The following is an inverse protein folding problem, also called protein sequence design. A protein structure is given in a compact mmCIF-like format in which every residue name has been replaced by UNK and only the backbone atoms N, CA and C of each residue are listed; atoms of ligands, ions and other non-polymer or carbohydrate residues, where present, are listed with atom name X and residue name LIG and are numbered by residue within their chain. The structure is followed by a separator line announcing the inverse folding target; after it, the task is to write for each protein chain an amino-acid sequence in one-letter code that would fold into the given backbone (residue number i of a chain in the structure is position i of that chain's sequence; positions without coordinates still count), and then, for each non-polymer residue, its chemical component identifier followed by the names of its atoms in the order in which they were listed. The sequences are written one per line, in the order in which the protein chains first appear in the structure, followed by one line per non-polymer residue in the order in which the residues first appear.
data_IF_649722461588
#
_entry.id   IF_649722461588
#
_cell.length_a   1.000
_cell.length_b   1.000
_cell.length_c   1.000
_cell.angle_alpha   90.00
_cell.angle_beta   90.00
_cell.angle_gamma   90.00
#
_symmetry.space_group_name_H-M   'P 1'
#
loop_
_entity.id
_entity.type
_entity.pdbx_description
1 polymer ?
#
# COMPACT_ATOMS: atom_id res chain seq x y z
N UNK A 1 0.21 11.09 -22.71
CA UNK A 1 -1.17 11.25 -22.43
C UNK A 1 -1.94 10.74 -21.31
N UNK A 2 -3.52 10.45 -20.55
CA UNK A 2 -3.82 9.95 -20.03
C UNK A 2 -4.11 8.93 -20.20
N UNK A 3 -4.88 8.10 -19.54
CA UNK A 3 -6.07 6.69 -20.02
C UNK A 3 -7.34 7.42 -19.15
N UNK A 4 -8.19 7.13 -19.96
CA UNK A 4 -9.79 7.80 -19.73
C UNK A 4 -10.15 6.46 -19.26
N UNK A 5 -10.80 6.33 -17.99
CA UNK A 5 -11.08 4.60 -17.33
C UNK A 5 -12.62 5.46 -16.84
N UNK A 6 -13.40 3.99 -17.47
CA UNK A 6 -14.75 4.23 -16.86
C UNK A 6 -14.59 2.57 -15.97
N UNK A 7 -14.88 2.73 -14.65
CA UNK A 7 -15.53 1.53 -14.09
C UNK A 7 -17.05 1.62 -14.05
N UNK A 8 -17.76 -0.08 -13.85
CA UNK A 8 -18.46 -0.57 -13.50
C UNK A 8 -18.47 -1.44 -12.73
N UNK A 9 -19.25 -1.92 -12.16
CA UNK A 9 -19.69 -3.61 -11.46
C UNK A 9 -20.07 -4.18 -12.31
N UNK A 10 -19.88 -5.60 -12.38
CA UNK A 10 -20.56 -6.55 -12.67
C UNK A 10 -22.48 -6.46 -12.76
N UNK A 11 -23.63 -6.65 -13.36
CA UNK A 11 -24.84 -6.53 -13.28
C UNK A 11 -24.94 -7.66 -12.24
N UNK A 12 -26.45 -7.23 -11.49
CA UNK A 12 -26.84 -7.92 -10.58
C UNK A 12 -27.22 -9.83 -10.84
N UNK A 13 -26.82 -10.32 -9.43
CA UNK A 13 -26.54 -11.59 -9.59
C UNK A 13 -28.15 -12.09 -8.38
N UNK A 14 -28.21 -13.50 -8.70
CA UNK A 14 -28.95 -14.18 -7.56
C UNK A 14 -28.98 -13.78 -6.32
N UNK A 15 -27.26 -13.80 -5.74
CA UNK A 15 -26.99 -13.52 -4.56
C UNK A 15 -27.05 -12.22 -4.25
N UNK A 16 -26.75 -11.43 -5.22
CA UNK A 16 -27.57 -9.76 -4.53
C UNK A 16 -28.66 -9.66 -4.33
N UNK A 17 -29.47 -10.20 -4.68
CA UNK A 17 -31.37 -10.10 -4.46
C UNK A 17 -31.32 -10.59 -3.89
N UNK A 18 -30.96 -12.11 -2.83
CA UNK A 18 -30.93 -12.44 -1.55
C UNK A 18 -29.66 -11.94 -0.50
N UNK A 19 -29.42 -10.81 -0.79
CA UNK A 19 -28.29 -10.51 0.36
C UNK A 19 -27.31 -11.54 0.92
N UNK A 20 -26.60 -11.95 -0.10
CA UNK A 20 -25.56 -12.77 0.02
C UNK A 20 -24.63 -12.09 -0.47
N UNK A 21 -23.29 -12.55 -0.12
CA UNK A 21 -22.10 -11.82 -0.99
C UNK A 21 -21.18 -13.19 -1.81
N UNK A 22 -21.33 -13.21 -3.23
CA UNK A 22 -20.83 -14.61 -4.26
C UNK A 22 -19.46 -14.42 -3.62
N UNK A 23 -18.67 -13.27 -3.17
CA UNK A 23 -17.24 -13.23 -3.46
C UNK A 23 -16.73 -14.03 -4.64
N UNK A 24 -15.32 -15.32 -3.74
CA UNK A 24 -15.26 -15.96 -5.21
C UNK A 24 -15.90 -17.20 -5.75
N UNK A 25 -17.05 -17.07 -5.21
CA UNK A 25 -17.90 -18.04 -5.99
C UNK A 25 -18.24 -17.81 -7.69
N UNK A 26 -18.94 -18.35 -8.34
CA UNK A 26 -18.95 -18.25 -9.77
C UNK A 26 -20.12 -16.62 -10.12
N UNK A 27 -21.20 -17.26 -9.40
CA UNK A 27 -22.41 -16.28 -9.14
C UNK A 27 -23.20 -16.47 -10.49
N UNK A 28 -24.41 -16.36 -10.28
CA UNK A 28 -25.36 -16.02 -11.69
C UNK A 28 -26.09 -14.72 -12.01
N UNK A 29 -26.05 -14.33 -13.20
CA UNK A 29 -26.70 -13.17 -13.15
C UNK A 29 -28.27 -13.41 -13.08
N UNK A 30 -29.34 -12.76 -12.39
CA UNK A 30 -30.49 -12.42 -12.36
C UNK A 30 -30.93 -12.19 -13.76
N UNK A 31 -32.16 -12.30 -13.80
CA UNK A 31 -32.76 -11.74 -15.00
C UNK A 31 -33.11 -10.57 -15.15
N UNK A 32 -32.99 -9.45 -14.26
CA UNK A 32 -32.81 -8.34 -14.43
C UNK A 32 -31.42 -7.79 -14.29
N UNK A 33 -30.48 -8.50 -13.92
CA UNK A 33 -29.05 -8.58 -14.11
C UNK A 33 -28.45 -8.83 -15.74
N UNK A 34 -29.53 -9.63 -16.16
CA UNK A 34 -29.38 -9.84 -17.76
C UNK A 34 -29.53 -8.82 -18.79
N UNK A 35 -30.85 -8.28 -18.35
CA UNK A 35 -31.26 -6.62 -18.68
C UNK A 35 -30.08 -5.69 -18.53
N UNK A 36 -29.93 -5.38 -17.50
CA UNK A 36 -28.84 -4.43 -16.89
C UNK A 36 -27.30 -5.08 -18.11
N UNK A 37 -27.30 -5.62 -18.18
CA UNK A 37 -25.86 -5.95 -18.51
C UNK A 37 -26.28 -5.62 -20.28
N UNK A 38 -27.07 -6.51 -20.78
CA UNK A 38 -27.82 -5.70 -21.95
C UNK A 38 -27.57 -4.19 -22.38
N UNK A 39 -28.57 -3.46 -21.07
CA UNK A 39 -28.58 -2.16 -21.00
C UNK A 39 -26.53 -1.03 -21.04
N UNK A 40 -25.93 -1.56 -20.18
CA UNK A 40 -24.32 -1.48 -20.02
C UNK A 40 -24.09 -1.28 -21.76
N UNK A 41 -23.81 -2.12 -22.48
CA UNK A 41 -23.44 -2.30 -23.85
C UNK A 41 -24.09 -1.41 -24.97
N UNK A 42 -25.65 -0.90 -24.56
CA UNK A 42 -25.88 0.02 -25.13
C UNK A 42 -25.43 1.85 -24.84
N UNK A 43 -25.41 1.80 -24.01
CA UNK A 43 -24.77 2.94 -23.09
C UNK A 43 -23.38 3.36 -23.39
N UNK A 44 -22.66 2.21 -23.46
CA UNK A 44 -21.14 2.48 -23.87
C UNK A 44 -20.37 1.86 -24.89
N UNK A 45 -21.15 1.06 -26.00
CA UNK A 45 -20.45 0.59 -27.39
C UNK A 45 -20.16 1.88 -28.01
N UNK A 46 -21.16 2.97 -28.42
CA UNK A 46 -20.55 4.09 -28.75
C UNK A 46 -19.57 5.33 -28.16
N UNK A 47 -19.03 4.75 -27.48
CA UNK A 47 -18.09 6.10 -26.53
C UNK A 47 -16.97 5.87 -27.30
N UNK A 48 -16.42 4.95 -28.25
CA UNK A 48 -14.82 4.81 -28.35
C UNK A 48 -14.02 4.61 -27.50
N UNK A 49 -15.06 3.57 -26.72
CA UNK A 49 -13.99 2.09 -26.13
C UNK A 49 -12.84 1.51 -26.66
N UNK A 50 -11.69 1.47 -26.42
CA UNK A 50 -10.22 1.09 -26.91
C UNK A 50 -10.42 -0.59 -26.62
N UNK A 51 -10.64 -1.01 -25.26
CA UNK A 51 -10.90 -2.14 -24.43
C UNK A 51 -12.06 -2.45 -23.32
N UNK A 52 -12.28 -3.29 -23.27
CA UNK A 52 -13.25 -3.62 -22.14
C UNK A 52 -12.15 -4.64 -21.16
N UNK A 53 -11.80 -4.54 -20.18
CA UNK A 53 -11.45 -5.61 -18.84
C UNK A 53 -12.48 -5.77 -17.73
N UNK A 54 -12.52 -7.16 -17.86
CA UNK A 54 -13.37 -7.53 -16.47
C UNK A 54 -12.56 -9.19 -15.89
N UNK A 55 -13.10 -8.93 -14.53
CA UNK A 55 -12.65 -10.03 -13.71
C UNK A 55 -13.11 -11.38 -14.61
N UNK A 56 -12.33 -12.28 -14.18
CA UNK A 56 -12.56 -13.76 -14.83
C UNK A 56 -13.09 -15.01 -14.18
N UNK A 57 -14.58 -13.91 -12.95
CA UNK A 57 -15.52 -14.11 -12.44
C UNK A 57 -16.35 -14.50 -13.39
N UNK A 58 -17.73 -15.83 -13.50
CA UNK A 58 -18.23 -15.97 -13.98
C UNK A 58 -19.48 -15.12 -14.68
N UNK A 59 -19.73 -14.38 -13.57
CA UNK A 59 -20.83 -13.05 -13.63
C UNK A 59 -20.49 -11.99 -14.11
N UNK A 60 -18.77 -11.55 -13.68
CA UNK A 60 -18.19 -10.08 -14.58
C UNK A 60 -18.44 -10.71 -16.53
N UNK A 61 -17.53 -11.88 -16.09
CA UNK A 61 -17.50 -12.40 -18.26
C UNK A 61 -18.90 -12.15 -18.19
N UNK A 62 -19.66 -12.65 -17.75
CA UNK A 62 -21.05 -13.08 -18.37
C UNK A 62 -21.62 -11.85 -18.36
N UNK A 63 -21.46 -10.83 -17.75
CA UNK A 63 -21.79 -9.01 -17.91
C UNK A 63 -21.40 -8.46 -19.39
N UNK A 64 -19.84 -8.85 -19.33
CA UNK A 64 -18.99 -8.25 -20.43
C UNK A 64 -19.48 -9.04 -21.84
N UNK A 65 -19.67 -9.94 -21.95
CA UNK A 65 -19.62 -11.06 -22.98
C UNK A 65 -21.92 -10.48 -23.27
N UNK A 66 -22.56 -9.81 -22.47
CA UNK A 66 -23.56 -9.80 -23.22
C UNK A 66 -23.13 -8.18 -23.42
N UNK A 67 -22.72 -7.52 -22.78
CA UNK A 67 -22.46 -5.80 -22.84
C UNK A 67 -22.10 -5.67 -24.74
N UNK A 68 -21.09 -6.57 -24.39
CA UNK A 68 -19.75 -6.36 -25.78
C UNK A 68 -19.43 -7.28 -26.38
N UNK A 69 -19.99 -8.77 -26.12
CA UNK A 69 -20.22 -9.78 -27.14
C UNK A 69 -20.67 -9.15 -28.89
N UNK A 70 -19.63 -9.90 -29.79
CA UNK A 70 -19.78 -9.37 -31.14
C UNK A 70 -20.04 -8.10 -31.53
N UNK A 71 -19.18 -7.38 -30.44
CA UNK A 71 -18.85 -5.55 -30.80
C UNK A 71 -17.28 -6.27 -30.97
N UNK A 72 -16.71 -5.25 -31.94
CA UNK A 72 -15.18 -5.33 -32.48
C UNK A 72 -14.32 -5.10 -30.98
N UNK A 73 -14.95 -4.22 -30.26
CA UNK A 73 -13.70 -3.59 -29.24
C UNK A 73 -13.94 -5.60 -28.41
N UNK A 74 -12.23 -5.31 -28.25
CA UNK A 74 -11.63 -6.46 -27.53
C UNK A 74 -12.23 -6.40 -25.52
N UNK A 75 -12.66 -7.61 -25.07
CA UNK A 75 -12.85 -8.25 -23.89
C UNK A 75 -12.10 -8.91 -23.25
N UNK A 76 -11.43 -8.52 -22.42
CA UNK A 76 -9.95 -8.70 -21.71
C UNK A 76 -10.27 -9.38 -20.02
N UNK A 77 -10.20 -10.14 -19.75
CA UNK A 77 -9.81 -10.93 -18.03
C UNK A 77 -8.65 -10.69 -17.75
N UNK A 78 -8.95 -10.35 -16.03
CA UNK A 78 -7.93 -10.10 -15.18
C UNK A 78 -8.26 -10.58 -14.29
N UNK A 79 -7.40 -11.20 -13.42
CA UNK A 79 -7.79 -11.80 -12.04
C UNK A 79 -7.57 -11.12 -10.99
N UNK A 80 -6.79 -9.41 -11.59
CA UNK A 80 -6.60 -8.60 -10.28
C UNK A 80 -8.43 -7.65 -9.96
N UNK A 81 -8.94 -7.62 -10.80
CA UNK A 81 -10.39 -6.94 -11.05
C UNK A 81 -10.97 -8.08 -10.17
N UNK A 82 -10.71 -9.34 -9.88
CA UNK A 82 -11.71 -10.09 -8.67
C UNK A 82 -12.16 -9.56 -7.52
N UNK A 83 -13.46 -9.89 -7.33
CA UNK A 83 -13.98 -9.35 -5.94
C UNK A 83 -13.32 -9.60 -4.68
N UNK A 84 -13.30 -8.90 -3.62
CA UNK A 84 -12.14 -9.64 -2.53
C UNK A 84 -12.71 -10.99 -1.84
N UNK A 85 -11.31 -11.75 -2.01
CA UNK A 85 -11.87 -13.35 -1.70
C UNK A 85 -12.17 -13.50 -0.05
N UNK A 86 -13.36 -13.92 -0.11
CA UNK A 86 -13.87 -14.07 1.98
C UNK A 86 -13.45 -15.12 2.03
N UNK A 87 -12.77 -16.43 1.04
CA UNK A 87 -12.33 -17.22 1.92
C UNK A 87 -13.12 -18.55 2.45
N UNK A 88 -13.45 -18.99 3.45
CA UNK A 88 -14.26 -19.60 3.78
C UNK A 88 -16.00 -18.63 4.45
N UNK A 89 -15.87 -17.71 4.33
CA UNK A 89 -17.05 -17.07 4.12
C UNK A 89 -17.52 -16.34 2.75
N UNK A 90 -17.17 -16.52 1.34
CA UNK A 90 -17.45 -16.68 0.24
C UNK A 90 -19.06 -17.18 0.68
N UNK A 91 -20.24 -16.53 0.28
CA UNK A 91 -21.68 -17.04 0.38
C UNK A 91 -22.60 -16.71 1.45
N UNK A 92 -21.51 -15.53 2.41
CA UNK A 92 -22.36 -15.23 3.52
C UNK A 92 -23.22 -14.17 3.09
N UNK A 93 -24.39 -13.97 4.10
CA UNK A 93 -25.27 -12.52 4.34
C UNK A 93 -23.81 -11.38 4.22
N UNK A 94 -24.76 -10.40 3.54
CA UNK A 94 -23.90 -9.20 3.46
C UNK A 94 -24.02 -8.61 4.87
N UNK A 95 -25.02 -8.36 5.26
CA UNK A 95 -24.79 -8.04 7.03
C UNK A 95 -23.67 -8.42 7.60
N UNK A 96 -23.60 -9.91 7.81
CA UNK A 96 -22.35 -10.67 8.20
C UNK A 96 -20.81 -9.95 8.55
N UNK A 97 -20.98 -9.57 6.56
CA UNK A 97 -19.79 -9.47 6.03
C UNK A 97 -19.34 -8.00 6.52
N UNK A 98 -20.14 -7.05 6.32
CA UNK A 98 -20.38 -5.51 6.57
C UNK A 98 -20.20 -5.27 8.18
N UNK A 99 -20.42 -5.96 8.75
CA UNK A 99 -20.13 -5.82 10.73
C UNK A 99 -18.62 -6.04 10.81
N UNK A 100 -17.86 -6.97 9.64
CA UNK A 100 -16.05 -7.67 9.71
C UNK A 100 -15.35 -6.68 9.12
N UNK A 101 -16.18 -5.90 8.13
CA UNK A 101 -15.58 -4.78 7.20
C UNK A 101 -14.52 -4.15 7.73
N UNK A 102 -14.76 -3.62 8.68
CA UNK A 102 -13.70 -2.63 9.47
C UNK A 102 -12.75 -2.82 10.00
N UNK A 103 -12.57 -4.59 10.21
CA UNK A 103 -11.23 -5.29 11.13
C UNK A 103 -10.56 -5.75 9.49
N UNK A 104 -11.58 -5.87 8.53
CA UNK A 104 -10.97 -6.38 7.20
C UNK A 104 -10.11 -5.90 6.43
N UNK A 105 -9.64 -4.26 6.85
CA UNK A 105 -9.03 -3.83 6.18
C UNK A 105 -7.43 -4.07 5.78
N UNK A 106 -7.40 -4.74 6.54
CA UNK A 106 -5.56 -4.87 6.77
C UNK A 106 -5.30 -6.19 7.03
N UNK A 107 -5.97 -7.25 7.83
CA UNK A 107 -6.63 -8.06 8.43
C UNK A 107 -7.23 -9.18 7.29
N UNK A 108 -6.85 -10.35 6.62
CA UNK A 108 -7.27 -10.96 5.58
C UNK A 108 -8.96 -11.89 6.11
N UNK A 109 -9.89 -12.00 5.37
CA UNK A 109 -10.65 -12.72 5.38
C UNK A 109 -9.96 -14.33 6.01
N UNK A 110 -10.39 -15.36 6.79
CA UNK A 110 -10.01 -16.46 7.06
C UNK A 110 -10.14 -17.34 5.42
N UNK A 111 -8.61 -17.87 5.20
CA UNK A 111 -8.15 -18.08 3.73
C UNK A 111 -8.90 -17.28 2.68
N UNK A 112 -8.70 -16.00 2.95
CA UNK A 112 -8.83 -15.08 1.53
C UNK A 112 -8.19 -13.89 1.87
N UNK A 113 -8.48 -12.89 1.19
CA UNK A 113 -7.75 -11.67 1.29
C UNK A 113 -8.06 -10.50 2.18
N UNK A 114 -7.55 -9.65 2.08
CA UNK A 114 -7.74 -7.99 2.99
C UNK A 114 -8.62 -7.38 1.61
N UNK A 115 -9.19 -6.36 2.55
CA UNK A 115 -9.32 -5.29 1.43
C UNK A 115 -8.25 -4.38 1.15
N UNK A 116 -7.36 -4.41 1.51
CA UNK A 116 -5.89 -3.95 1.14
C UNK A 116 -5.10 -4.78 0.05
N UNK A 117 -5.19 -5.97 0.07
CA UNK A 117 -4.54 -7.08 -1.03
C UNK A 117 -5.28 -7.03 -2.12
N UNK A 118 -7.21 -6.20 -2.27
CA UNK A 118 -7.51 -5.84 -3.31
C UNK A 118 -7.20 -4.62 -3.91
N UNK A 119 -6.56 -3.76 -3.08
CA UNK A 119 -6.10 -2.55 -3.29
C UNK A 119 -4.77 -2.76 -4.39
N UNK A 120 -4.04 -3.44 -3.63
CA UNK A 120 -2.42 -3.61 -3.99
C UNK A 120 -2.32 -4.29 -5.49
N UNK A 121 -3.60 -5.34 -5.57
CA UNK A 121 -4.25 -5.83 -7.56
C UNK A 121 -4.17 -4.83 -7.85
N UNK A 122 -5.38 -3.91 -7.87
CA UNK A 122 -5.92 -2.91 -8.42
C UNK A 122 -4.51 -1.98 -8.90
N UNK A 123 -3.96 -1.90 -8.01
CA UNK A 123 -2.59 -1.03 -8.07
C UNK A 123 -1.58 -1.58 -9.19
N UNK A 124 -1.68 -2.85 -9.12
CA UNK A 124 -0.78 -3.36 -9.87
C UNK A 124 -1.14 -3.41 -11.85
N UNK A 125 -2.81 -3.44 -11.43
CA UNK A 125 -3.84 -3.78 -12.75
C UNK A 125 -3.39 -2.17 -13.63
N UNK A 126 -3.53 -1.01 -12.86
CA UNK A 126 -3.47 0.22 -13.04
C UNK A 126 -2.10 0.61 -13.73
N UNK A 127 -0.87 0.42 -13.29
CA UNK A 127 0.81 0.33 -13.76
C UNK A 127 0.43 -0.41 -14.97
N UNK A 128 0.07 -1.29 -15.15
CA UNK A 128 0.19 -1.93 -16.68
C UNK A 128 -1.01 -1.09 -17.79
N UNK A 129 -2.33 -0.98 -17.30
CA UNK A 129 -3.19 0.16 -17.96
C UNK A 129 -2.47 1.70 -18.45
N UNK A 130 -1.67 2.29 -17.14
CA UNK A 130 -0.90 3.41 -17.96
C UNK A 130 0.17 2.95 -18.62
N UNK A 131 0.85 2.50 -18.29
CA UNK A 131 1.91 1.69 -19.31
C UNK A 131 1.36 1.51 -21.25
N UNK A 132 0.18 0.87 -21.11
CA UNK A 132 -0.17 -0.06 -22.67
C UNK A 132 -1.03 0.91 -23.33
N UNK A 133 -2.01 1.71 -22.13
CA UNK A 133 -3.16 2.58 -22.91
C UNK A 133 -3.07 4.20 -23.12
N UNK A 134 -1.78 4.48 -22.84
CA UNK A 134 -1.89 5.93 -23.17
C UNK A 134 -2.33 6.61 -23.98
N UNK A 135 -3.53 7.62 -23.70
CA UNK A 135 -4.41 8.66 -24.35
C UNK A 135 -5.82 7.31 -24.89
N UNK A 136 -6.02 5.95 -24.72
CA UNK A 136 -6.84 5.40 -25.01
C UNK A 136 -8.17 5.66 -23.44
N UNK A 137 -9.01 5.28 -24.13
CA UNK A 137 -10.30 4.66 -23.46
C UNK A 137 -10.99 3.64 -23.32
N UNK A 138 -10.84 3.10 -21.79
CA UNK A 138 -10.42 1.59 -21.03
C UNK A 138 -12.22 1.63 -20.43
N UNK A 139 -12.85 0.75 -20.59
CA UNK A 139 -13.55 0.03 -19.35
C UNK A 139 -13.41 -0.83 -18.90
N UNK A 140 -13.28 -0.52 -17.55
CA UNK A 140 -13.21 -1.98 -16.26
C UNK A 140 -14.51 -2.21 -15.57
N UNK A 141 -15.02 -3.75 -15.61
CA UNK A 141 -15.85 -4.57 -14.87
C UNK A 141 -15.77 -5.20 -14.40
N UNK A 142 -15.94 -4.82 -12.89
CA UNK A 142 -15.08 -5.02 -11.65
C UNK A 142 -16.40 -5.75 -10.44
N UNK A 143 -16.19 -5.52 -9.37
CA UNK A 143 -16.93 -5.78 -8.09
C UNK A 143 -16.56 -4.32 -6.85
N UNK A 144 -17.36 -4.91 -5.99
CA UNK A 144 -17.82 -3.27 -4.96
C UNK A 144 -15.92 -3.40 -4.37
N UNK A 145 -15.34 -4.25 -3.98
CA UNK A 145 -14.25 -4.49 -3.75
C UNK A 145 -12.93 -3.38 -4.20
N UNK A 146 -13.24 -4.09 -5.58
CA UNK A 146 -12.15 -3.09 -6.69
C UNK A 146 -12.66 -1.71 -7.21
N UNK A 147 -13.94 -1.28 -6.73
CA UNK A 147 -14.78 0.33 -6.98
C UNK A 147 -13.87 0.65 -6.04
N UNK A 148 -13.72 0.31 -4.59
CA UNK A 148 -13.36 0.95 -3.17
C UNK A 148 -11.62 1.13 -3.60
N UNK A 149 -10.92 0.05 -4.37
CA UNK A 149 -9.63 0.16 -4.39
C UNK A 149 -9.62 1.39 -5.60
N UNK A 150 -10.72 1.68 -6.44
CA UNK A 150 -10.43 2.61 -7.56
C UNK A 150 -10.55 4.01 -7.25
N UNK A 151 -11.18 4.11 -6.05
CA UNK A 151 -12.07 5.24 -5.24
C UNK A 151 -10.47 5.81 -4.52
N UNK A 152 -9.94 4.75 -4.23
CA UNK A 152 -8.51 5.03 -3.05
C UNK A 152 -7.51 5.65 -4.01
N UNK A 153 -7.15 4.91 -4.94
CA UNK A 153 -6.36 4.77 -6.07
C UNK A 153 -6.02 6.28 -6.74
N UNK A 154 -7.13 6.81 -7.16
CA UNK A 154 -7.37 7.55 -8.38
C UNK A 154 -8.23 8.91 -7.48
N UNK A 155 -9.23 8.44 -6.69
CA UNK A 155 -10.52 9.15 -6.15
C UNK A 155 -9.83 9.80 -4.83
N UNK A 156 -8.73 10.13 -4.33
CA UNK A 156 -8.07 10.75 -3.07
C UNK A 156 -9.31 10.20 -1.58
N UNK A 157 -9.91 8.55 -1.84
CA UNK A 157 -10.89 8.65 -0.72
C UNK A 157 -9.81 7.46 0.20
N UNK A 158 -10.29 7.92 1.44
CA UNK A 158 -9.59 6.70 2.38
C UNK A 158 -10.06 5.05 1.98
N UNK A 159 -9.26 4.15 2.03
CA UNK A 159 -9.74 2.89 2.04
C UNK A 159 -10.70 2.20 2.50
N UNK A 160 -10.44 2.88 4.45
CA UNK A 160 -11.05 2.78 5.20
C UNK A 160 -12.60 3.37 5.11
N UNK A 161 -12.62 4.26 4.57
CA UNK A 161 -13.73 5.26 4.39
C UNK A 161 -14.54 4.39 3.11
N UNK A 162 -14.19 3.91 2.44
CA UNK A 162 -14.91 3.27 1.28
C UNK A 162 -15.85 2.27 1.36
N UNK A 163 -14.31 1.66 2.04
CA UNK A 163 -14.78 -0.24 2.37
C UNK A 163 -15.62 -0.60 3.81
N UNK A 164 -16.11 0.78 4.53
CA UNK A 164 -16.90 0.73 5.65
C UNK A 164 -18.25 2.02 5.43
N UNK A 165 -17.88 2.51 4.09
CA UNK A 165 -19.03 3.41 3.73
C UNK A 165 -20.47 2.26 3.39
N UNK A 166 -21.25 3.12 2.82
CA UNK A 166 -22.22 2.67 2.33
C UNK A 166 -22.07 2.49 0.83
N UNK A 167 -22.57 1.68 0.01
CA UNK A 167 -21.90 1.03 -0.89
C UNK A 167 -23.27 1.80 -1.92
N UNK A 168 -23.11 2.81 -2.45
CA UNK A 168 -23.74 3.11 -3.14
C UNK A 168 -23.59 3.17 -5.01
N UNK A 169 -24.58 2.27 -5.17
CA UNK A 169 -24.13 1.78 -7.13
C UNK A 169 -24.82 3.21 -8.08
N UNK A 170 -24.36 3.57 -9.17
CA UNK A 170 -24.15 4.32 -9.85
C UNK A 170 -23.68 3.92 -11.22
N UNK A 171 -24.88 4.50 -12.26
CA UNK A 171 -24.10 4.40 -14.01
C UNK A 171 -22.99 4.84 -13.85
N UNK A 172 -21.63 4.00 -13.89
CA UNK A 172 -20.45 4.16 -14.39
C UNK A 172 -19.45 5.32 -12.95
N UNK A 173 -18.38 5.00 -13.06
CA UNK A 173 -17.47 5.92 -12.29
C UNK A 173 -16.05 6.48 -13.48
N UNK A 174 -16.08 7.67 -13.78
CA UNK A 174 -14.88 8.13 -14.51
C UNK A 174 -13.76 7.98 -13.31
N UNK A 175 -12.09 8.08 -13.69
CA UNK A 175 -11.24 8.22 -13.59
C UNK A 175 -10.40 8.64 -14.50
N UNK A 176 -9.74 9.00 -14.63
CA UNK A 176 -8.54 9.71 -14.97
C UNK A 176 -6.96 9.12 -14.66
N UNK A 177 -6.41 8.03 -15.21
CA UNK A 177 -5.08 7.77 -15.02
C UNK A 177 -4.03 8.16 -15.78
N UNK A 178 -3.10 8.78 -14.97
CA UNK A 178 -1.84 9.56 -15.36
C UNK A 178 -1.31 8.61 -16.41
N UNK A 179 -0.35 8.76 -17.45
CA UNK A 179 0.70 7.59 -18.25
C UNK A 179 2.03 7.71 -17.48
N UNK A 180 2.35 8.59 -16.16
CA UNK A 180 3.15 8.26 -15.06
C UNK A 180 2.59 7.85 -13.95
N UNK A 181 1.62 7.31 -14.08
CA UNK A 181 1.20 7.10 -12.68
C UNK A 181 2.00 5.93 -12.00
N UNK A 182 2.51 6.11 -10.98
CA UNK A 182 3.49 5.09 -10.29
C UNK A 182 3.20 4.76 -8.93
N UNK A 183 1.50 4.68 -8.61
CA UNK A 183 0.80 3.50 -7.58
C UNK A 183 0.02 4.33 -6.79
N UNK A 184 -0.05 5.18 -6.57
CA UNK A 184 -0.78 6.08 -6.04
C UNK A 184 0.68 6.36 -4.60
N UNK A 185 0.68 7.61 -3.69
CA UNK A 185 1.82 7.93 -2.94
C UNK A 185 1.28 7.06 -1.52
N UNK A 186 -0.09 6.59 -1.26
CA UNK A 186 -0.37 6.99 0.22
C UNK A 186 -1.03 5.53 0.75
N UNK A 187 -1.78 4.88 -0.35
CA UNK A 187 -2.06 3.52 0.12
C UNK A 187 -1.19 2.11 0.56
N UNK A 188 -0.01 2.61 -0.79
CA UNK A 188 0.91 1.52 -0.31
C UNK A 188 1.58 1.61 0.39
N UNK A 189 2.18 2.81 1.68
CA UNK A 189 2.87 2.95 2.46
C UNK A 189 2.22 2.09 3.47
N UNK A 190 1.03 2.41 3.80
CA UNK A 190 -0.07 1.48 4.99
C UNK A 190 0.28 0.35 4.61
N UNK A 191 0.34 -0.23 3.42
CA UNK A 191 -0.22 -2.09 2.82
C UNK A 191 1.34 -1.89 3.31
N UNK A 192 2.44 -1.56 3.38
CA UNK A 192 3.84 -2.19 3.14
C UNK A 192 4.28 -1.60 4.91
N UNK A 193 3.57 -0.80 5.86
CA UNK A 193 3.77 -0.97 7.11
C UNK A 193 3.00 -2.13 7.59
N UNK A 194 1.96 -2.32 7.62
CA UNK A 194 1.09 -3.46 7.97
C UNK A 194 1.82 -5.03 7.70
N UNK A 195 2.34 -5.44 6.63
CA UNK A 195 2.61 -6.83 6.12
C UNK A 195 4.06 -6.47 6.74
N UNK A 196 4.78 -5.37 6.69
CA UNK A 196 6.12 -5.86 7.25
C UNK A 196 6.42 -5.67 8.73
N UNK A 197 5.46 -4.72 9.54
CA UNK A 197 5.14 -5.17 10.62
C UNK A 197 4.70 -6.32 11.30
N UNK A 198 3.91 -6.89 10.84
CA UNK A 198 3.11 -8.52 10.61
C UNK A 198 4.61 -9.46 10.84
N UNK A 199 5.23 -9.09 9.58
CA UNK A 199 5.87 -10.25 9.57
C UNK A 199 7.07 -9.91 10.67
N UNK A 200 7.64 -8.94 11.00
CA UNK A 200 8.47 -8.59 12.05
C UNK A 200 8.44 -9.29 14.09
N UNK A 201 6.25 -9.01 13.81
CA UNK A 201 6.21 -9.57 15.06
C UNK A 201 5.92 -10.82 15.21
N UNK A 202 5.43 -11.92 13.75
CA UNK A 202 5.69 -13.05 13.82
C UNK A 202 7.26 -13.55 14.16
N UNK A 203 7.99 -12.83 13.61
CA UNK A 203 9.42 -13.38 13.59
C UNK A 203 10.17 -12.98 15.22
N UNK A 204 9.69 -12.16 15.29
CA UNK A 204 9.91 -11.90 17.58
C UNK A 204 9.13 -12.55 18.34
N UNK A 205 8.17 -13.46 17.53
CA UNK A 205 7.31 -14.07 18.94
C UNK A 205 8.47 -15.01 18.93
N UNK A 206 8.78 -15.53 20.66
CA UNK A 206 9.32 -16.58 21.12
C UNK A 206 10.85 -16.32 21.14
N UNK A 207 11.54 -15.00 20.24
CA UNK A 207 12.96 -14.85 20.15
C UNK A 207 13.50 -14.59 21.93
N UNK A 208 15.15 -14.48 22.00
CA UNK A 208 15.72 -13.93 22.79
C UNK A 208 15.98 -12.55 22.27
N UNK A 209 15.20 -11.58 22.96
CA UNK A 209 15.58 -10.45 22.43
C UNK A 209 16.78 -9.04 22.91
N UNK A 210 17.31 -10.00 24.10
CA UNK A 210 18.43 -9.36 24.61
C UNK A 210 20.04 -9.33 24.01
N UNK A 211 19.82 -10.18 22.74
CA UNK A 211 21.27 -10.01 22.06
C UNK A 211 21.18 -8.90 21.61
N UNK A 212 22.60 -8.80 21.03
CA UNK A 212 23.64 -7.01 20.86
C UNK A 212 22.76 -6.90 19.38
N UNK A 213 22.97 -5.78 18.96
CA UNK A 213 22.60 -5.60 17.12
C UNK A 213 23.71 -4.37 17.02
N UNK A 214 23.50 -4.21 15.75
CA UNK A 214 24.67 -3.43 14.71
C UNK A 214 24.41 -2.11 15.28
N UNK A 215 22.98 -1.57 15.87
CA UNK A 215 22.94 -0.27 16.28
C UNK A 215 23.46 0.02 17.48
N UNK A 216 24.55 -0.30 18.06
CA UNK A 216 24.65 0.09 19.39
C UNK A 216 24.80 0.97 20.18
N UNK A 217 24.22 1.52 20.84
CA UNK A 217 24.53 0.48 21.91
C UNK A 217 23.52 -0.48 22.06
N UNK A 218 22.62 -0.32 21.00
CA UNK A 218 21.23 -1.08 21.77
C UNK A 218 21.22 -2.59 20.91
N UNK A 219 20.62 -3.40 21.71
CA UNK A 219 20.25 -4.78 22.26
C UNK A 219 18.90 -5.04 21.00
N UNK A 220 18.42 -6.09 20.76
CA UNK A 220 17.75 -6.37 19.91
C UNK A 220 16.25 -5.59 20.47
N UNK A 221 15.74 -5.48 21.79
CA UNK A 221 14.39 -5.76 22.38
C UNK A 221 14.55 -3.51 22.38
N UNK A 222 16.29 -2.94 22.55
CA UNK A 222 15.89 -1.48 22.79
C UNK A 222 15.55 -1.19 21.04
N UNK A 223 15.90 -1.85 20.37
CA UNK A 223 15.92 -1.52 18.71
C UNK A 223 14.26 -1.04 18.55
N UNK A 224 13.36 -2.31 18.84
CA UNK A 224 12.38 -3.31 18.58
C UNK A 224 11.28 -1.64 19.34
N UNK A 225 12.28 -1.21 21.25
CA UNK A 225 11.55 -0.47 21.26
C UNK A 225 11.52 1.35 20.58
N UNK A 226 12.99 1.30 19.84
CA UNK A 226 13.06 2.57 18.98
C UNK A 226 11.99 2.42 17.44
N UNK A 227 11.58 0.92 16.92
CA UNK A 227 10.71 1.41 15.99
C UNK A 227 9.46 1.51 16.21
N UNK A 228 8.56 0.59 17.58
CA UNK A 228 7.71 1.02 18.47
C UNK A 228 7.37 2.91 18.47
N UNK A 229 8.50 3.26 19.03
CA UNK A 229 8.40 4.63 19.35
C UNK A 229 8.04 5.33 18.27
N UNK A 230 8.60 5.01 17.02
CA UNK A 230 8.78 6.07 15.69
C UNK A 230 7.32 5.68 15.14
N UNK A 231 7.15 4.35 15.18
CA UNK A 231 5.06 4.13 14.65
C UNK A 231 4.53 4.72 15.48
N UNK A 232 4.34 4.77 17.14
CA UNK A 232 3.73 5.50 18.08
C UNK A 232 3.24 7.01 17.76
N UNK A 233 4.13 7.79 17.32
CA UNK A 233 4.56 9.29 17.01
C UNK A 233 3.48 8.92 16.15
N UNK A 234 2.81 8.58 14.82
CA UNK A 234 1.90 8.85 13.67
C UNK A 234 0.32 8.71 14.53
N UNK A 235 0.23 8.06 15.65
CA UNK A 235 -1.19 8.21 16.18
C UNK A 235 -1.04 9.55 17.52
N UNK A 236 -0.38 10.08 17.72
CA UNK A 236 0.47 11.10 18.59
C UNK A 236 0.05 12.01 17.40
N UNK A 237 0.58 12.84 15.94
CA UNK A 237 0.52 13.55 15.33
C UNK A 237 -1.07 13.55 14.75
N UNK A 238 -1.27 12.68 14.12
CA UNK A 238 -2.82 12.38 14.45
C UNK A 238 -4.19 12.86 14.83
N UNK A 239 -3.53 13.17 16.33
CA UNK A 239 -4.92 13.77 17.41
C UNK A 239 -4.17 15.24 17.36
N UNK A 240 -3.10 16.23 16.86
CA UNK A 240 -3.14 17.12 17.12
C UNK A 240 -3.82 18.02 16.12
N UNK A 241 -3.94 19.55 15.92
CA UNK A 241 -4.32 20.19 14.62
C UNK A 241 -2.94 19.91 13.62
N UNK A 242 -3.44 20.15 12.33
CA UNK A 242 -2.65 19.83 11.18
C UNK A 242 -1.60 21.34 11.11
N UNK A 243 -0.04 21.17 10.81
CA UNK A 243 0.30 22.37 10.86
C UNK A 243 0.35 22.93 9.41
N UNK A 244 0.68 24.48 9.87
CA UNK A 244 0.83 25.07 8.45
C UNK A 244 1.98 25.54 7.98
N UNK A 245 2.38 25.66 6.62
CA UNK A 245 3.59 25.87 6.02
C UNK A 245 3.65 24.98 4.53
N UNK A 246 4.71 25.40 4.25
CA UNK A 246 5.20 24.67 3.16
C UNK A 246 5.47 22.60 3.33
N UNK A 247 5.18 21.73 3.22
CA UNK A 247 5.39 20.15 3.18
C UNK A 247 6.63 19.93 2.84
N UNK A 248 7.29 19.08 2.95
CA UNK A 248 9.09 18.29 3.18
C UNK A 248 7.87 17.02 1.68
N UNK A 249 8.57 17.03 1.38
CA UNK A 249 8.56 15.54 0.49
C UNK A 249 9.28 14.15 1.24
N UNK A 250 8.88 13.38 1.04
CA UNK A 250 10.00 11.77 1.72
C UNK A 250 10.55 11.54 1.56
N UNK A 251 11.45 12.02 0.94
CA UNK A 251 12.94 12.13 0.27
C UNK A 251 13.68 13.64 0.98
N UNK A 252 13.14 14.92 0.79
CA UNK A 252 13.23 15.81 1.59
C UNK A 252 13.47 15.61 3.11
N UNK A 253 12.77 14.77 4.01
CA UNK A 253 12.53 14.29 5.18
C UNK A 253 14.06 14.19 5.49
N UNK A 254 14.79 13.45 4.78
CA UNK A 254 16.21 12.84 4.97
C UNK A 254 17.25 14.03 4.97
N UNK A 255 16.87 15.08 4.41
CA UNK A 255 17.49 16.31 4.16
C UNK A 255 17.26 17.53 4.74
N UNK A 256 16.27 17.24 5.87
CA UNK A 256 15.82 18.31 6.67
C UNK A 256 16.66 18.89 7.80
N UNK A 257 16.84 20.34 7.72
CA UNK A 257 18.11 21.06 9.04
C UNK A 257 18.21 20.18 10.53
N UNK A 258 18.66 19.70 10.94
CA UNK A 258 18.43 19.07 12.76
C UNK A 258 18.30 17.79 12.60
N UNK A 259 18.32 16.98 11.17
CA UNK A 259 17.61 15.88 11.22
C UNK A 259 18.80 14.73 12.16
N UNK A 260 20.28 15.40 12.12
CA UNK A 260 21.21 14.39 12.93
C UNK A 260 22.07 15.47 14.00
N UNK A 261 21.41 16.50 14.28
CA UNK A 261 21.81 17.50 15.55
C UNK A 261 22.23 16.32 16.72
N UNK A 262 23.63 16.23 16.80
CA UNK A 262 24.12 15.41 17.94
C UNK A 262 24.04 15.95 19.56
N UNK A 263 23.06 16.69 20.01
CA UNK A 263 22.13 16.85 21.21
C UNK A 263 20.83 16.26 21.22
N UNK A 264 20.06 16.04 20.24
CA UNK A 264 18.78 14.89 19.14
C UNK A 264 19.32 13.69 19.69
N UNK A 265 20.66 13.02 19.33
CA UNK A 265 21.05 11.68 19.45
C UNK A 265 21.32 11.00 20.81
N UNK A 266 21.58 11.98 21.56
CA UNK A 266 21.34 11.73 22.82
C UNK A 266 20.15 11.05 23.73
N UNK A 267 19.61 12.22 23.46
CA UNK A 267 17.78 11.85 24.24
C UNK A 267 17.27 10.54 23.81
N UNK A 268 17.48 10.26 21.56
CA UNK A 268 17.03 9.07 21.50
C UNK A 268 17.62 8.12 21.94
N UNK A 269 19.22 7.92 22.72
CA UNK A 269 19.85 6.69 23.42
C UNK A 269 19.22 6.45 24.21
N UNK A 270 18.62 7.37 25.10
CA UNK A 270 18.25 7.53 26.29
C UNK A 270 16.53 6.83 26.39
N UNK A 271 16.02 7.62 25.79
CA UNK A 271 14.17 6.92 25.85
C UNK A 271 13.93 6.04 24.94
N UNK A 272 14.62 4.96 24.43
CA UNK A 272 14.77 3.94 23.57
C UNK A 272 14.76 2.56 24.72
N UNK A 273 16.11 3.50 25.18
CA UNK A 273 16.72 1.91 26.32
C UNK A 273 15.75 2.04 27.68
N UNK A 274 15.05 2.77 28.53
CA UNK A 274 13.75 2.78 28.96
C UNK A 274 12.40 2.04 28.83
N UNK A 275 12.28 1.93 27.49
CA UNK A 275 11.34 1.38 26.68
C UNK A 275 11.07 -0.52 26.93
N UNK A 276 10.71 -1.27 27.54
CA UNK A 276 10.53 -2.64 27.54
C UNK A 276 9.42 -2.99 26.28
N UNK A 277 10.07 -2.86 25.30
CA UNK A 277 8.89 -3.29 23.91
C UNK A 277 9.08 -4.92 23.68
N UNK A 278 8.20 -5.48 23.58
CA UNK A 278 7.66 -6.94 22.95
C UNK A 278 7.25 -6.89 22.01
N UNK A 279 7.35 -8.34 21.53
CA UNK A 279 6.36 -8.22 20.16
C UNK A 279 4.60 -7.97 20.33
N UNK A 280 4.41 -8.62 21.36
CA UNK A 280 3.13 -7.68 21.55
C UNK A 280 2.36 -6.63 21.96
N UNK A 281 3.74 -6.02 22.26
CA UNK A 281 3.38 -4.36 22.46
C UNK A 281 3.36 -3.59 20.88
N UNK A 282 4.61 -3.90 20.56
CA UNK A 282 4.62 -3.70 19.35
C UNK A 282 3.67 -3.94 18.05
N UNK A 283 3.10 -5.37 18.51
CA UNK A 283 1.71 -5.55 17.51
C UNK A 283 0.62 -4.38 17.68
N UNK A 284 0.40 -4.30 18.77
CA UNK A 284 -0.53 -3.40 19.28
C UNK A 284 -0.95 -2.20 18.90
N UNK A 285 1.12 -1.70 18.89
CA UNK A 285 1.52 -0.33 18.50
C UNK A 285 1.18 0.18 17.23
N UNK A 286 1.82 -0.92 16.18
CA UNK A 286 1.70 -1.21 15.16
C UNK A 286 0.33 -0.90 14.39
N UNK A 287 -0.57 -1.40 14.90
CA UNK A 287 -1.68 -1.47 14.87
C UNK A 287 -2.70 -0.47 14.99
N UNK A 288 -2.27 0.14 16.11
CA UNK A 288 -3.03 1.85 16.06
C UNK A 288 -2.75 2.58 15.35
N UNK A 289 -1.36 2.64 14.81
CA UNK A 289 -0.71 3.70 14.15
C UNK A 289 -1.43 3.30 12.11
N UNK A 290 -1.36 2.10 12.35
CA UNK A 290 -1.92 2.04 10.87
C UNK A 290 -3.67 2.66 11.16
N UNK A 291 -4.23 2.12 12.22
CA UNK A 291 -6.04 2.27 12.29
C UNK A 291 -6.11 3.84 12.08
N UNK A 292 -5.43 4.37 13.18
CA UNK A 292 -5.62 5.92 13.05
C UNK A 292 -5.21 6.53 11.30
N UNK A 293 -3.78 5.75 10.81
CA UNK A 293 -3.01 6.88 9.91
C UNK A 293 -4.43 6.48 8.67
N UNK A 294 -5.50 5.14 8.44
CA UNK A 294 -6.32 4.54 7.33
C UNK A 294 -7.43 5.47 7.31
N UNK A 295 -7.91 6.20 8.74
CA UNK A 295 -8.83 7.48 8.69
C UNK A 295 -8.35 8.37 8.61
N UNK A 296 -6.94 8.93 8.41
CA UNK A 296 -6.79 10.19 7.87
C UNK A 296 -6.84 10.51 6.46
N UNK A 297 -6.95 11.88 6.03
CA UNK A 297 -6.52 11.76 4.33
C UNK A 297 -5.42 11.98 4.27
N UNK A 298 -4.84 11.65 3.40
CA UNK A 298 -3.65 11.44 2.81
C UNK A 298 -2.58 12.79 2.81
N UNK A 299 -3.29 13.63 2.15
CA UNK A 299 -2.80 14.66 2.11
C UNK A 299 -2.26 15.83 3.43
N UNK A 300 -3.60 15.05 4.65
CA UNK A 300 -3.24 15.77 5.74
C UNK A 300 -1.68 16.13 6.09
N UNK A 301 -1.37 17.40 6.42
CA UNK A 301 -0.63 17.57 6.91
C UNK A 301 0.38 17.20 8.44
N UNK A 302 1.08 16.66 8.95
CA UNK A 302 1.87 15.90 10.22
C UNK A 302 3.00 16.84 10.78
N UNK A 303 3.09 17.08 12.04
CA UNK A 303 4.35 17.81 12.43
C UNK A 303 5.34 16.76 12.69
N UNK A 304 7.01 16.67 11.96
CA UNK A 304 7.78 15.91 11.91
C UNK A 304 8.23 15.63 13.43
N UNK A 305 9.13 15.25 14.35
CA UNK A 305 9.48 15.35 15.48
C UNK A 305 10.46 16.85 15.48
N UNK A 306 10.75 16.93 14.55
CA UNK A 306 11.91 18.41 14.20
C UNK A 306 11.31 19.88 14.07
N UNK A 307 9.56 19.56 13.69
CA UNK A 307 8.95 20.72 14.02
C UNK A 307 8.27 21.12 11.84
N UNK A 308 9.32 20.34 11.12
CA UNK A 308 8.89 20.56 9.93
C UNK A 308 7.52 20.31 9.47
N UNK A 309 6.71 20.58 8.56
CA UNK A 309 5.58 19.94 8.15
C UNK A 309 5.48 18.68 6.93
N UNK A 310 4.92 17.84 7.06
CA UNK A 310 5.13 17.00 5.97
C UNK A 310 3.97 16.06 5.77
N UNK A 311 3.47 15.63 4.54
CA UNK A 311 2.26 15.31 4.11
C UNK A 311 2.47 13.83 4.91
N UNK A 312 0.71 13.08 5.42
CA UNK A 312 0.50 11.83 5.89
C UNK A 312 1.45 11.00 5.32
N UNK A 313 1.01 10.82 4.00
CA UNK A 313 1.29 9.84 3.03
C UNK A 313 3.28 9.96 2.70
N UNK A 314 3.45 10.77 2.14
CA UNK A 314 5.20 11.33 2.81
C UNK A 314 5.48 10.37 3.65
N UNK A 315 5.18 10.84 4.82
CA UNK A 315 5.80 10.75 6.41
C UNK A 315 5.38 9.03 6.63
N UNK A 316 4.28 8.69 6.12
CA UNK A 316 4.36 6.92 5.88
C UNK A 316 5.34 5.89 5.37
N UNK A 317 5.99 6.77 4.48
CA UNK A 317 7.17 6.24 3.21
C UNK A 317 8.75 6.10 3.78
N UNK A 318 8.29 7.51 4.80
CA UNK A 318 9.77 7.22 5.84
C UNK A 318 10.01 6.16 6.74
N UNK A 319 8.91 6.14 7.87
CA UNK A 319 8.65 4.71 8.13
C UNK A 319 8.11 3.73 7.91
N UNK A 320 7.96 3.25 6.30
CA UNK A 320 8.50 2.05 5.78
C UNK A 320 9.60 1.30 5.87
N UNK A 321 10.79 2.59 5.47
CA UNK A 321 12.21 2.63 5.09
C UNK A 321 12.65 2.35 6.57
N UNK A 322 12.43 2.98 7.52
CA UNK A 322 12.67 2.89 8.92
C UNK A 322 12.18 1.15 9.15
N UNK A 323 11.20 0.73 9.36
CA UNK A 323 11.24 -0.55 9.98
C UNK A 323 11.47 -1.71 8.46
N UNK A 324 11.44 -1.25 8.08
CA UNK A 324 12.28 -2.46 6.89
C UNK A 324 13.86 -2.48 7.08
N UNK A 325 14.55 -1.53 7.36
CA UNK A 325 15.53 -0.93 7.61
C UNK A 325 16.32 -1.88 8.90
N UNK A 326 15.35 -1.88 9.88
CA UNK A 326 15.63 -1.91 11.79
C UNK A 326 15.19 -3.59 11.30
N UNK A 327 13.83 -3.66 10.51
CA UNK A 327 13.73 -5.36 10.43
C UNK A 327 15.01 -6.21 9.88
N UNK A 328 15.67 -5.71 8.89
CA UNK A 328 17.37 -6.35 8.79
C UNK A 328 18.37 -6.34 9.61
N UNK A 329 18.39 -5.12 10.42
CA UNK A 329 19.12 -4.99 11.48
C UNK A 329 18.53 -6.22 12.94
N UNK A 330 17.40 -6.29 12.96
CA UNK A 330 17.03 -7.26 13.88
C UNK A 330 17.08 -9.30 12.85
N UNK A 331 17.34 -9.31 11.83
CA UNK A 331 17.48 -10.46 11.59
C UNK A 331 18.97 -10.58 11.39
N UNK A 332 19.72 -9.51 11.38
CA UNK A 332 21.27 -10.01 11.20
C UNK A 332 21.62 -10.30 12.86
N UNK A 333 20.88 -9.80 13.91
CA UNK A 333 21.22 -9.99 14.71
C UNK A 333 20.83 -11.12 15.78
N UNK A 334 19.67 -11.41 15.17
CA UNK A 334 18.64 -13.18 15.19
C UNK A 334 19.38 -14.36 14.80
N UNK A 335 20.27 -14.10 14.01
CA UNK A 335 20.98 -15.04 13.07
C UNK A 335 19.95 -15.80 12.06
N UNK A 336 18.93 -14.65 11.48
CA UNK A 336 17.69 -15.64 10.45
C UNK A 336 18.04 -14.63 9.17
N UNK A 337 17.15 -15.04 8.52
CA UNK A 337 17.09 -14.95 7.29
C UNK A 337 16.29 -13.33 7.26
N UNK A 338 17.12 -12.44 6.37
CA UNK A 338 16.27 -11.25 6.39
C UNK A 338 14.89 -11.30 5.95
N UNK A 339 13.76 -10.81 6.64
CA UNK A 339 12.54 -10.49 6.25
C UNK A 339 12.34 -9.07 5.36
N UNK A 340 12.19 -8.77 4.08
CA UNK A 340 11.56 -7.68 3.69
C UNK A 340 10.42 -8.20 2.60
N UNK A 341 9.28 -7.39 2.97
CA UNK A 341 8.26 -8.17 2.23
C UNK A 341 7.99 -7.54 0.80
N UNK A 342 7.43 -8.05 0.35
CA UNK A 342 7.69 -7.29 -1.86
C UNK A 342 6.98 -5.78 -1.08
N UNK A 343 5.94 -5.23 -0.50
CA UNK A 343 5.47 -4.12 -0.82
C UNK A 343 6.08 -3.38 0.45
N UNK A 344 7.23 -3.76 1.03
CA UNK A 344 8.06 -2.53 1.80
C UNK A 344 8.99 -2.38 1.05
N UNK A 345 9.87 -3.23 0.25
CA UNK A 345 10.62 -3.41 -0.68
C UNK A 345 10.45 -2.40 -1.59
N UNK A 346 9.10 -2.12 -2.39
CA UNK A 346 8.76 -1.28 -3.93
C UNK A 346 8.89 -0.21 -2.86
N UNK A 347 7.97 0.22 -1.66
CA UNK A 347 8.35 1.65 -1.25
C UNK A 347 9.68 2.32 -1.15
N UNK A 348 10.32 1.06 -0.37
CA UNK A 348 12.06 1.50 0.17
C UNK A 348 13.03 2.03 -1.23
N UNK A 349 12.10 0.91 -1.94
CA UNK A 349 13.36 0.98 -3.49
C UNK A 349 13.17 2.32 -4.34
N UNK A 350 11.70 2.62 -4.37
CA UNK A 350 11.54 4.00 -4.54
C UNK A 350 11.85 5.33 -4.30
N UNK A 351 11.57 5.01 -2.72
CA UNK A 351 12.10 6.41 -1.61
C UNK A 351 13.38 6.91 -1.87
N UNK A 352 14.52 5.44 -1.89
CA UNK A 352 15.90 5.52 -1.64
C UNK A 352 16.02 5.93 -3.54
N UNK A 353 15.60 5.61 -4.12
CA UNK A 353 16.26 6.03 -6.39
C UNK A 353 15.28 7.67 -6.08
N UNK A 354 14.58 8.52 -5.21
CA UNK A 354 14.24 9.78 -5.23
C UNK A 354 15.53 10.39 -4.48
N UNK A 355 16.48 9.76 -3.31
CA UNK A 355 17.40 10.25 -2.91
C UNK A 355 18.74 10.22 -3.64
N UNK A 356 18.73 8.47 -4.70
CA UNK A 356 19.66 8.70 -5.61
C UNK A 356 19.04 7.42 -6.31
N UNK A 357 19.60 7.36 -7.52
CA UNK A 357 19.43 6.17 -8.31
C UNK A 357 20.70 5.04 -8.74
N UNK A 358 20.93 4.14 -8.42
CA UNK A 358 21.95 3.07 -8.64
C UNK A 358 22.07 2.78 -10.07
N UNK A 359 21.33 3.13 -10.59
CA UNK A 359 21.02 2.27 -11.95
C UNK A 359 22.03 1.59 -12.74
N UNK A 360 22.54 0.68 -13.60
CA UNK A 360 23.67 0.06 -13.96
C UNK A 360 25.23 -0.25 -13.13
N UNK A 361 24.55 -0.43 -12.00
CA UNK A 361 25.21 -0.89 -10.53
C UNK A 361 25.06 -2.27 -10.27
N UNK A 362 23.91 -2.49 -10.81
CA UNK A 362 23.93 -4.60 -10.67
C UNK A 362 23.33 -4.60 -9.41
N UNK A 363 23.25 -3.98 -8.84
CA UNK A 363 22.45 -4.35 -7.52
C UNK A 363 20.82 -4.70 -7.53
N UNK A 364 20.51 -5.90 -6.72
CA UNK A 364 19.25 -6.18 -6.08
C UNK A 364 19.02 -4.97 -5.41
N UNK A 365 17.31 -5.64 -5.02
CA UNK A 365 16.92 -4.68 -4.02
C UNK A 365 17.42 -4.26 -2.47
N UNK A 366 17.83 -5.91 -1.97
CA UNK A 366 18.31 -5.77 -1.12
C UNK A 366 20.02 -5.35 -0.67
N UNK A 367 20.96 -5.69 -1.34
CA UNK A 367 22.39 -5.06 -1.64
C UNK A 367 21.22 -3.45 -1.75
N UNK A 368 21.01 -2.98 -2.80
CA UNK A 368 20.71 -1.61 -2.87
C UNK A 368 20.34 -1.26 -1.50
N UNK A 369 19.36 -1.76 -0.92
CA UNK A 369 19.12 -0.86 0.45
C UNK A 369 19.83 -1.11 1.82
N UNK A 370 21.03 -2.31 1.76
CA UNK A 370 21.99 -2.39 2.22
C UNK A 370 22.79 -1.47 2.20
N UNK A 371 23.58 -1.21 1.36
CA UNK A 371 24.06 -0.44 0.64
C UNK A 371 24.28 1.10 1.14
N UNK A 372 22.78 1.42 0.48
CA UNK A 372 22.21 2.89 0.74
C UNK A 372 22.35 3.28 2.24
N UNK A 373 21.79 2.37 3.17
CA UNK A 373 22.00 2.25 4.22
C UNK A 373 23.24 2.56 4.79
N UNK A 374 24.23 1.76 4.48
CA UNK A 374 25.45 1.85 5.30
C UNK A 374 26.01 0.33 6.15
N UNK A 375 24.76 -0.59 5.91
CA UNK A 375 24.71 -1.59 6.29
C UNK A 375 25.72 -2.64 5.41
N UNK A 376 25.57 -2.46 4.23
CA UNK A 376 27.04 -3.04 3.43
C UNK A 376 28.17 -2.15 2.90
N UNK A 377 29.20 -2.80 3.08
CA UNK A 377 30.41 -1.17 2.30
C UNK A 377 30.16 -1.66 0.60
N UNK A 378 30.36 -0.09 0.39
CA UNK A 378 30.76 -0.07 -1.04
C UNK A 378 32.36 -0.35 -1.16
N UNK A 379 32.13 -1.03 -2.68
CA UNK A 379 33.96 -1.22 -3.04
C UNK A 379 34.23 0.02 -3.85
N UNK A 380 35.28 0.10 -4.12
CA UNK A 380 35.83 1.36 -4.89
C UNK A 380 35.36 1.35 -6.10
N UNK A 381 35.02 0.44 -7.08
CA UNK A 381 34.23 0.88 -7.78
C UNK A 381 32.68 1.53 -7.74
N UNK A 382 32.39 1.14 -7.02
CA UNK A 382 31.05 1.65 -6.49
C UNK A 382 31.10 3.38 -5.66
N UNK A 383 31.91 3.18 -4.94
CA UNK A 383 32.05 4.48 -4.81
C UNK A 383 32.32 5.39 -5.65
N UNK A 384 32.96 5.04 -6.08
CA UNK A 384 33.64 6.18 -7.05
C UNK A 384 32.23 6.53 -8.67
N UNK A 385 31.48 5.41 -8.92
CA UNK A 385 30.38 5.49 -9.76
C UNK A 385 29.48 6.63 -9.18
N UNK A 386 29.11 6.40 -7.62
CA UNK A 386 28.51 7.17 -7.54
C UNK A 386 28.68 8.82 -6.71
N UNK A 387 29.94 8.68 -6.98
CA UNK A 387 30.59 10.07 -6.58
C UNK A 387 30.88 10.87 -7.91
N UNK A 388 30.83 9.90 -9.15
CA UNK A 388 30.60 10.62 -10.44
C UNK A 388 28.83 10.73 -10.79
N UNK A 389 28.52 10.21 -10.43
CA UNK A 389 26.82 10.78 -10.63
C UNK A 389 26.44 11.69 -9.31
N UNK A 390 26.97 12.57 -8.48
CA UNK A 390 26.78 13.54 -7.14
C UNK A 390 26.14 12.57 -7.07
N UNK A 391 25.77 11.36 -6.48
CA UNK A 391 24.93 10.36 -5.24
C UNK A 391 25.70 10.67 -4.41
N UNK A 392 24.60 11.52 -3.28
CA UNK A 392 24.38 11.01 -1.60
C UNK A 392 23.86 10.62 -0.37
N UNK A 393 23.81 9.64 -0.04
CA UNK A 393 22.70 8.49 0.83
C UNK A 393 23.02 9.27 2.28
N UNK A 394 22.32 8.31 2.51
CA UNK A 394 21.59 8.64 4.24
C UNK A 394 23.09 8.02 5.06
N UNK A 395 24.40 7.63 4.54
CA UNK A 395 25.15 7.37 5.12
C UNK A 395 26.22 7.74 5.20
N UNK A 396 26.38 8.80 3.96
CA UNK A 396 28.10 9.95 3.89
C UNK A 396 28.01 11.20 4.56
N UNK A 397 27.71 10.96 5.60
CA UNK A 397 27.96 11.76 7.12
C UNK A 397 28.79 10.77 8.01
N UNK A 398 29.57 9.79 8.22
CA UNK A 398 30.38 9.13 9.05
C UNK A 398 31.49 9.47 8.55
N UNK A 399 32.33 10.56 9.29
CA UNK A 399 33.44 11.13 9.62
C UNK A 399 33.83 11.25 10.89
#
# INVERSE_FOLDING_TARGET
MAVDLVYETHSVTLDNETGHATGWLPGELSADGIDLARALGERRRGTGLHAVYCSDLHRAVQTAELAFGGTGIPIITDTRLREVDYGAWNGMPHAKLHSERGARIDVPFPGGQSYREVTAHMADLLRDLAARHDGEHILLIGHAATRHALATLLGGATLRGEVIGEFRWRTGWPYTLPADWDGGHDDLALHAITTEAAALTDALRGADLGVPTRCAPWDARDLLAHVQLTLSRTTTMLTTAPPGGEPLTAAGYYDAPGLFDPATDTARLDEAHHQRATPDTFDNTWRAAVTAAGWAAPDRLVRTRHGHPIRLGDYLRTRVVELAVHGLDLADALGRAPWLTEPAARVTDRLLRELGDPDGLGWDRDTFLRKATGRAPLTASEAAALTERGLRWLTLAAS
#
